data_IF_536700365891
#
_entry.id   IF_536700365891
#
_cell.length_a   1.000
_cell.length_b   1.000
_cell.length_c   1.000
_cell.angle_alpha   90.00
_cell.angle_beta   90.00
_cell.angle_gamma   90.00
#
_symmetry.space_group_name_H-M   'P 1'
#
loop_
_entity.id
_entity.type
_entity.pdbx_description
1 polymer ?
#
# COMPACT_ATOMS: atom_id res chain seq x y z
N UNK A 1 -6.52 5.43 -17.92
CA UNK A 1 -5.64 4.91 -16.56
C UNK A 1 -6.34 6.32 -15.91
N UNK A 2 -6.45 6.07 -14.45
CA UNK A 2 -6.68 7.37 -13.45
C UNK A 2 -5.54 7.75 -13.37
N UNK A 3 -5.72 8.99 -13.58
CA UNK A 3 -4.11 9.46 -12.36
C UNK A 3 -5.04 10.49 -11.41
N UNK A 4 -4.06 10.74 -10.37
CA UNK A 4 -4.11 12.00 -9.28
C UNK A 4 -2.60 12.80 -9.24
N UNK A 5 -3.46 13.71 -9.51
CA UNK A 5 -2.14 14.89 -9.96
C UNK A 5 -2.28 15.71 -8.64
N UNK A 6 -0.91 16.13 -7.78
CA UNK A 6 -0.67 16.74 -6.56
C UNK A 6 0.45 18.37 -7.61
N UNK A 7 -0.35 19.26 -7.05
CA UNK A 7 0.58 20.33 -6.98
C UNK A 7 0.59 21.34 -5.54
N UNK A 8 1.77 21.88 -5.42
CA UNK A 8 2.48 22.00 -4.28
C UNK A 8 2.35 23.55 -4.47
N UNK A 9 1.90 24.13 -2.77
CA UNK A 9 1.82 25.60 -2.94
C UNK A 9 2.88 26.10 -3.10
N UNK A 10 4.02 25.77 -2.41
CA UNK A 10 5.56 26.56 -2.86
C UNK A 10 6.35 26.35 -3.59
N UNK A 11 5.89 25.22 -4.56
CA UNK A 11 6.67 24.80 -5.86
C UNK A 11 5.92 25.03 -7.24
N UNK A 12 6.07 25.20 -8.12
CA UNK A 12 5.50 24.54 -9.62
C UNK A 12 5.53 23.26 -9.70
N UNK A 13 5.93 22.07 -9.49
CA UNK A 13 6.08 21.18 -9.33
C UNK A 13 4.57 20.44 -9.41
N UNK A 14 4.47 20.07 -10.14
CA UNK A 14 3.33 18.69 -10.34
C UNK A 14 3.55 17.23 -10.44
N UNK A 15 2.96 16.48 -9.48
CA UNK A 15 3.72 15.17 -9.55
C UNK A 15 1.85 14.23 -9.54
N UNK A 16 2.40 13.54 -10.36
CA UNK A 16 1.20 12.97 -10.83
C UNK A 16 1.35 11.41 -10.66
N UNK A 17 0.66 10.69 -9.76
CA UNK A 17 0.52 9.45 -9.27
C UNK A 17 -0.44 8.41 -9.57
N UNK A 18 -0.38 7.11 -9.79
CA UNK A 18 -1.37 6.07 -9.92
C UNK A 18 -1.95 5.80 -8.70
N UNK A 19 -3.37 4.71 -8.52
CA UNK A 19 -3.74 4.39 -7.57
C UNK A 19 -3.38 3.51 -7.28
N UNK A 20 -2.16 2.60 -7.31
CA UNK A 20 -1.88 2.05 -6.78
C UNK A 20 -0.68 2.29 -6.32
N UNK A 21 0.61 3.86 -6.49
CA UNK A 21 1.33 4.20 -6.17
C UNK A 21 0.57 4.95 -4.83
N UNK A 22 -0.42 5.47 -4.70
CA UNK A 22 -1.26 6.10 -3.35
C UNK A 22 -1.45 5.20 -2.54
N UNK A 23 -2.24 3.43 -2.73
CA UNK A 23 -1.95 2.42 -2.09
C UNK A 23 -0.86 2.59 -1.49
N UNK A 24 0.47 2.33 -2.36
CA UNK A 24 1.73 1.83 -1.81
C UNK A 24 2.40 3.20 -0.46
N UNK A 25 2.27 4.29 -0.93
CA UNK A 25 2.13 5.41 0.12
C UNK A 25 1.43 5.12 1.42
N UNK A 26 0.15 4.55 1.68
CA UNK A 26 -0.58 4.89 2.52
C UNK A 26 -0.26 3.35 3.21
N UNK A 27 0.13 2.11 2.47
CA UNK A 27 0.47 1.00 3.48
C UNK A 27 2.43 1.13 3.82
N UNK A 28 2.77 2.03 3.19
CA UNK A 28 4.28 2.11 3.64
C UNK A 28 4.43 3.33 4.99
N UNK A 29 3.14 4.04 5.41
CA UNK A 29 3.20 4.98 6.44
C UNK A 29 2.20 4.02 7.40
N UNK A 30 1.90 3.18 7.26
CA UNK A 30 1.50 2.11 8.34
C UNK A 30 2.61 1.13 8.31
N UNK A 31 3.32 0.57 7.36
CA UNK A 31 4.51 0.14 7.96
C UNK A 31 5.42 0.40 8.81
N UNK A 32 5.93 1.88 8.58
CA UNK A 32 6.68 2.03 9.28
C UNK A 32 6.18 2.80 11.07
N UNK A 33 4.76 2.80 10.86
CA UNK A 33 3.69 2.98 12.16
C UNK A 33 3.93 1.40 12.85
N UNK A 34 3.44 0.39 12.07
CA UNK A 34 4.16 -0.88 12.90
C UNK A 34 5.05 -1.62 13.28
N UNK A 35 6.52 -1.32 12.46
CA UNK A 35 8.10 -0.74 12.69
C UNK A 35 8.21 -0.17 14.42
N UNK A 36 7.63 0.74 14.28
CA UNK A 36 8.04 1.75 15.44
C UNK A 36 7.56 1.44 16.50
N UNK A 37 6.06 0.57 16.55
CA UNK A 37 5.41 -0.41 17.73
C UNK A 37 5.94 -1.87 18.56
N UNK A 38 6.90 -2.06 16.94
CA UNK A 38 7.25 -3.83 17.95
C UNK A 38 8.97 -3.31 17.82
N UNK A 39 9.50 -2.17 18.18
CA UNK A 39 11.06 -1.53 17.87
C UNK A 39 11.74 -2.94 17.40
N UNK A 40 11.93 -3.27 16.30
CA UNK A 40 12.05 -3.95 15.93
C UNK A 40 12.42 -3.51 14.44
N UNK A 41 13.94 -2.83 14.00
CA UNK A 41 14.43 -2.03 12.88
C UNK A 41 14.54 -3.16 11.78
N UNK A 42 15.35 -4.46 12.14
CA UNK A 42 15.71 -5.65 10.74
C UNK A 42 14.92 -6.65 10.50
N UNK A 43 13.80 -6.34 11.31
CA UNK A 43 13.08 -7.51 10.58
C UNK A 43 11.45 -7.69 9.82
N UNK A 44 11.61 -8.50 8.81
CA UNK A 44 10.22 -7.71 7.93
C UNK A 44 9.09 -8.31 8.85
N UNK A 45 8.08 -7.33 8.22
CA UNK A 45 6.74 -7.66 9.04
C UNK A 45 5.64 -8.34 8.12
N UNK A 46 5.65 -9.74 8.81
CA UNK A 46 4.68 -9.87 7.82
C UNK A 46 2.94 -10.02 8.27
N UNK A 47 2.03 -9.90 7.26
CA UNK A 47 0.79 -9.46 7.28
C UNK A 47 -0.10 -10.33 6.17
N UNK A 48 -1.40 -10.14 6.58
CA UNK A 48 -2.76 -10.85 5.59
C UNK A 48 -3.11 -9.79 5.45
N UNK A 49 -3.70 -9.69 4.01
CA UNK A 49 -3.78 -7.93 3.08
C UNK A 49 -5.90 -8.96 3.29
N UNK A 50 -6.66 -7.41 3.67
CA UNK A 50 -8.10 -7.77 3.42
C UNK A 50 -7.97 -7.03 1.87
N UNK A 51 -8.91 -7.70 0.98
CA UNK A 51 -9.31 -7.26 -0.18
C UNK A 51 -11.13 -7.33 -0.47
N UNK A 52 -11.78 -6.20 -0.63
CA UNK A 52 -13.11 -6.62 -1.34
C UNK A 52 -13.56 -7.81 -1.51
N UNK A 53 -14.76 -8.46 -1.62
CA UNK A 53 -15.10 -9.57 -1.96
C UNK A 53 -15.04 -9.79 -4.10
N UNK A 54 -15.53 -8.85 -4.34
CA UNK A 54 -15.59 -8.28 -5.70
C UNK A 54 -14.89 -7.92 -6.61
N UNK A 55 -13.31 -7.58 -5.56
CA UNK A 55 -12.11 -7.87 -6.37
C UNK A 55 -11.45 -8.97 -7.08
N UNK A 56 -11.68 -9.14 -8.73
CA UNK A 56 -11.24 -10.12 -9.21
C UNK A 56 -8.98 -10.33 -9.08
N UNK A 57 -8.99 -11.23 -9.89
CA UNK A 57 -7.59 -11.86 -9.20
C UNK A 57 -6.44 -10.69 -9.81
N UNK A 58 -6.95 -10.10 -10.35
CA UNK A 58 -5.84 -8.77 -10.92
C UNK A 58 -5.60 -7.76 -9.93
N UNK A 59 -6.79 -7.42 -9.13
CA UNK A 59 -6.78 -6.44 -8.44
C UNK A 59 -6.59 -6.67 -7.17
N UNK A 60 -6.51 -8.14 -7.11
CA UNK A 60 -5.81 -8.49 -5.68
C UNK A 60 -4.17 -8.71 -5.91
N UNK A 61 -4.03 -8.96 -6.45
CA UNK A 61 -2.43 -9.21 -7.12
C UNK A 61 -1.80 -7.81 -7.10
N UNK A 62 -2.84 -6.51 -7.75
CA UNK A 62 -2.03 -5.13 -7.81
C UNK A 62 -2.32 -4.71 -5.92
N UNK A 63 -2.99 -5.12 -5.41
CA UNK A 63 -2.90 -4.73 -4.13
C UNK A 63 -2.06 -5.35 -3.14
N UNK A 64 -1.80 -7.18 -3.32
CA UNK A 64 -0.40 -7.54 -2.86
C UNK A 64 0.77 -6.69 -3.30
N UNK A 65 0.97 -6.62 -4.94
CA UNK A 65 2.32 -5.50 -5.39
C UNK A 65 2.28 -4.55 -4.70
N UNK A 66 0.97 -3.77 -4.35
CA UNK A 66 1.47 -2.02 -2.94
C UNK A 66 1.74 -2.49 -2.39
N UNK A 67 1.34 -3.34 -1.31
CA UNK A 67 2.06 -3.84 -0.24
C UNK A 67 3.21 -4.00 -0.20
N UNK A 68 3.80 -5.03 -0.82
CA UNK A 68 5.18 -5.38 -1.03
C UNK A 68 5.97 -4.52 -1.29
N UNK A 69 5.74 -3.26 -2.43
CA UNK A 69 6.75 -2.43 -3.02
C UNK A 69 6.98 -1.60 -1.29
N UNK A 70 5.35 -1.33 -0.58
CA UNK A 70 5.65 -0.90 0.61
C UNK A 70 5.97 -1.13 1.91
N UNK A 71 6.92 -2.74 1.68
CA UNK A 71 7.98 -3.46 2.56
C UNK A 71 7.51 -4.32 3.35
N UNK A 72 6.10 -4.37 3.35
CA UNK A 72 5.84 -5.68 4.07
C UNK A 72 6.03 -6.95 3.38
N UNK A 73 5.85 -8.00 4.00
CA UNK A 73 5.72 -9.94 3.49
C UNK A 73 4.61 -10.10 3.76
N UNK A 74 4.07 -9.73 2.42
CA UNK A 74 2.14 -10.31 2.38
C UNK A 74 2.33 -11.66 2.12
N UNK A 75 1.83 -12.53 3.35
CA UNK A 75 1.51 -13.92 3.55
C UNK A 75 -0.07 -14.67 2.42
N UNK A 76 -0.79 -13.81 2.97
CA UNK A 76 -2.05 -13.97 1.97
C UNK A 76 -3.12 -12.63 1.55
N UNK A 77 -4.08 -12.88 1.11
CA UNK A 77 -5.03 -11.54 0.73
C UNK A 77 -6.14 -12.70 0.86
N UNK A 78 -6.80 -12.06 2.09
CA UNK A 78 -8.26 -12.47 2.48
C UNK A 78 -9.35 -12.05 1.95
N UNK A 79 -10.55 -12.46 1.97
CA UNK A 79 -11.66 -11.45 1.67
C UNK A 79 -12.00 -10.83 2.94
N UNK A 80 -12.32 -9.35 2.48
CA UNK A 80 -12.86 -8.92 3.72
C UNK A 80 -14.00 -9.46 4.08
N UNK A 81 -14.19 -9.39 5.68
CA UNK A 81 -15.29 -10.09 6.54
C UNK A 81 -17.23 -8.97 5.86
N UNK A 82 -17.85 -9.88 5.36
CA UNK A 82 -18.94 -9.33 4.92
C UNK A 82 -19.59 -9.18 6.43
#
# INVERSE_FOLDING_TARGET
MIEYKISYQESSRVKAFNPIQVATLILKTLYGIAKSAIHSEDETIDCVLLAPVFFNHDSRKRVRKAAQDAGWNVLHVINEPC
#
